data_IF_461629461786
#
_entry.id   IF_461629461786
#
_cell.length_a   1.000
_cell.length_b   1.000
_cell.length_c   1.000
_cell.angle_alpha   90.00
_cell.angle_beta   90.00
_cell.angle_gamma   90.00
#
_symmetry.space_group_name_H-M   'P 1'
#
loop_
_entity.id
_entity.type
_entity.pdbx_description
1 polymer ?
#
# COMPACT_ATOMS: atom_id res chain seq x y z
N UNK A 1 19.14 -16.25 33.02
CA UNK A 1 20.24 -14.80 32.67
C UNK A 1 20.06 -15.15 30.66
N UNK A 2 19.39 -14.14 30.26
CA UNK A 2 19.65 -13.44 28.91
C UNK A 2 20.04 -14.62 27.66
N UNK A 3 18.67 -14.54 27.02
CA UNK A 3 18.80 -15.03 25.42
C UNK A 3 18.77 -13.27 24.92
N UNK A 4 19.85 -12.73 24.36
CA UNK A 4 20.42 -11.96 23.28
C UNK A 4 19.55 -11.62 22.76
N UNK A 5 19.00 -10.25 22.79
CA UNK A 5 17.99 -9.86 21.79
C UNK A 5 18.70 -9.74 20.14
N UNK A 6 18.42 -10.66 19.50
CA UNK A 6 18.98 -10.91 17.84
C UNK A 6 18.03 -9.08 17.08
N UNK A 7 19.23 -8.45 17.37
CA UNK A 7 19.10 -7.42 16.43
C UNK A 7 18.35 -7.35 15.11
N UNK A 8 17.02 -7.06 14.84
CA UNK A 8 16.04 -7.13 13.52
C UNK A 8 16.92 -6.47 12.97
N UNK A 9 17.73 -6.96 11.85
CA UNK A 9 18.75 -5.96 10.58
C UNK A 9 16.98 -5.81 9.50
N UNK A 10 17.07 -4.35 10.11
CA UNK A 10 15.95 -4.16 8.80
C UNK A 10 16.61 -4.31 7.68
N UNK A 11 16.17 -4.97 6.95
CA UNK A 11 16.33 -5.48 5.82
C UNK A 11 15.93 -4.16 4.62
N UNK A 12 16.58 -3.89 4.50
CA UNK A 12 16.91 -2.94 3.33
C UNK A 12 15.56 -3.22 2.05
N UNK A 13 14.39 -3.56 2.42
CA UNK A 13 13.98 -3.68 0.55
C UNK A 13 14.11 -3.59 -0.65
N UNK A 14 14.23 -1.80 -0.38
CA UNK A 14 13.92 -0.77 -1.78
C UNK A 14 15.70 -0.41 -1.96
N UNK A 15 16.09 -0.79 -2.86
CA UNK A 15 17.43 -0.18 -3.74
C UNK A 15 18.03 1.12 -3.44
N UNK A 16 18.90 1.35 -2.75
CA UNK A 16 19.19 2.42 -2.41
C UNK A 16 19.47 3.38 -3.34
N UNK A 17 19.70 3.11 -4.32
CA UNK A 17 19.62 4.02 -5.62
C UNK A 17 18.35 4.82 -5.59
N UNK A 18 17.38 3.74 -5.47
CA UNK A 18 15.73 4.30 -5.41
C UNK A 18 15.96 5.47 -4.39
N UNK A 19 16.07 5.11 -3.25
CA UNK A 19 16.12 6.06 -1.80
C UNK A 19 16.96 7.50 -2.51
N UNK A 20 18.32 7.30 -3.11
CA UNK A 20 18.79 8.54 -3.90
C UNK A 20 18.20 9.51 -4.56
N UNK A 21 17.72 8.53 -5.68
CA UNK A 21 16.49 9.42 -6.78
C UNK A 21 15.55 9.94 -6.09
N UNK A 22 14.69 9.63 -5.25
CA UNK A 22 13.53 10.05 -4.14
C UNK A 22 13.88 11.31 -3.32
N UNK A 23 15.29 11.31 -2.77
CA UNK A 23 15.34 12.45 -1.97
C UNK A 23 16.07 13.19 -2.78
N UNK A 24 16.53 13.00 -4.07
CA UNK A 24 17.14 14.31 -5.32
C UNK A 24 15.65 14.75 -6.00
N UNK A 25 14.63 13.98 -5.69
CA UNK A 25 13.49 14.82 -6.83
C UNK A 25 12.32 15.43 -5.66
N UNK A 26 12.36 15.16 -4.02
CA UNK A 26 11.78 15.48 -3.46
C UNK A 26 12.67 16.95 -3.14
N UNK A 27 13.69 17.00 -2.94
CA UNK A 27 14.65 18.72 -2.85
C UNK A 27 14.09 19.12 -4.33
N UNK A 28 14.26 18.31 -5.32
CA UNK A 28 13.57 19.45 -6.72
C UNK A 28 11.98 19.87 -6.26
N UNK A 29 11.77 19.12 -6.48
CA UNK A 29 10.07 19.76 -6.04
C UNK A 29 10.05 20.83 -4.91
N UNK A 30 10.53 20.77 -3.47
CA UNK A 30 10.85 21.56 -2.69
C UNK A 30 11.02 23.28 -3.46
N UNK A 31 12.02 23.02 -4.23
CA UNK A 31 12.65 24.04 -4.86
C UNK A 31 11.54 25.16 -5.79
N UNK A 32 11.07 23.74 -6.67
CA UNK A 32 9.71 24.43 -7.38
C UNK A 32 8.79 25.00 -6.79
N UNK A 33 8.42 24.37 -5.44
CA UNK A 33 6.68 25.03 -5.17
C UNK A 33 7.84 26.26 -4.03
N UNK A 34 9.07 26.86 -3.90
CA UNK A 34 9.38 27.65 -3.36
C UNK A 34 9.33 28.96 -4.09
N UNK A 35 9.82 28.55 -5.61
CA UNK A 35 9.73 29.46 -6.89
C UNK A 35 8.03 29.45 -6.69
N UNK A 36 7.19 28.85 -6.99
CA UNK A 36 5.77 29.42 -6.88
C UNK A 36 5.10 29.91 -6.02
N UNK A 37 5.46 29.71 -4.80
CA UNK A 37 5.61 30.66 -3.61
C UNK A 37 5.90 32.32 -3.97
N UNK A 38 6.99 32.12 -4.44
CA UNK A 38 7.86 33.94 -4.84
C UNK A 38 7.01 34.21 -6.02
N UNK A 39 6.69 33.83 -7.44
CA UNK A 39 5.89 34.25 -7.99
C UNK A 39 4.12 34.38 -7.97
N UNK A 40 3.63 34.10 -6.47
CA UNK A 40 2.48 34.21 -6.12
C UNK A 40 1.23 33.36 -7.05
N UNK A 41 2.06 32.32 -7.21
CA UNK A 41 1.00 31.08 -8.63
C UNK A 41 1.08 29.66 -7.85
N UNK A 42 -0.47 29.97 -7.00
CA UNK A 42 -1.17 28.85 -5.89
C UNK A 42 -1.51 27.70 -6.97
N UNK A 43 -1.54 27.63 -8.31
CA UNK A 43 -1.71 26.46 -9.00
C UNK A 43 -0.47 25.74 -9.05
N UNK A 44 0.30 25.96 -9.40
CA UNK A 44 2.24 25.61 -9.13
C UNK A 44 2.28 24.89 -7.72
N UNK A 45 2.00 26.02 -7.07
CA UNK A 45 2.19 25.45 -5.51
C UNK A 45 2.04 24.03 -4.90
N UNK A 46 0.45 23.72 -5.62
CA UNK A 46 -0.26 22.96 -5.37
C UNK A 46 -0.13 21.63 -5.84
N UNK A 47 -0.08 22.30 -6.91
CA UNK A 47 0.65 20.58 -8.34
C UNK A 47 1.66 20.09 -7.29
N UNK A 48 2.40 21.17 -7.14
CA UNK A 48 4.28 20.73 -6.36
C UNK A 48 4.19 19.75 -5.40
N UNK A 49 3.17 20.46 -4.90
CA UNK A 49 2.82 19.69 -3.00
C UNK A 49 2.19 18.11 -3.11
N UNK A 50 1.36 18.37 -4.42
CA UNK A 50 0.89 16.86 -4.75
C UNK A 50 1.67 16.31 -5.11
N UNK A 51 2.72 16.39 -6.03
CA UNK A 51 3.76 15.65 -6.51
C UNK A 51 4.76 15.02 -5.45
N UNK A 52 4.75 16.04 -4.80
CA UNK A 52 6.05 15.93 -3.65
C UNK A 52 5.14 14.49 -2.76
N UNK A 53 3.95 14.69 -2.10
CA UNK A 53 3.44 13.62 -1.35
C UNK A 53 3.00 12.19 -1.81
N UNK A 54 3.45 12.45 -3.28
CA UNK A 54 3.17 10.96 -4.36
C UNK A 54 4.40 10.07 -3.90
N UNK A 55 5.74 10.82 -3.88
CA UNK A 55 7.23 9.93 -3.86
C UNK A 55 7.39 9.26 -3.16
N UNK A 56 7.07 9.79 -1.69
CA UNK A 56 7.09 8.70 -0.81
C UNK A 56 5.96 8.20 -0.31
N UNK A 57 5.20 7.87 -1.15
CA UNK A 57 3.64 6.26 -1.31
C UNK A 57 4.88 5.23 -0.96
N UNK A 58 4.02 4.38 -0.22
CA UNK A 58 4.66 2.99 -0.34
C UNK A 58 4.03 2.36 -1.54
N UNK A 59 4.66 1.33 -2.22
CA UNK A 59 4.42 0.48 -3.18
C UNK A 59 3.35 -0.22 -2.86
N UNK A 60 2.37 0.27 -4.00
CA UNK A 60 1.13 -0.82 -4.24
C UNK A 60 1.31 -2.15 -4.69
N UNK A 61 1.15 -3.04 -4.36
CA UNK A 61 0.95 -4.46 -4.34
C UNK A 61 -0.69 -4.99 -4.22
N UNK A 62 -0.84 -5.40 -5.85
CA UNK A 62 -2.13 -5.81 -5.57
C UNK A 62 -2.14 -7.24 -5.81
N UNK A 63 -3.30 -8.36 -5.24
CA UNK A 63 -3.32 -9.52 -5.20
C UNK A 63 -4.68 -10.13 -5.96
N UNK A 64 -4.67 -10.78 -7.06
CA UNK A 64 -6.00 -10.82 -7.94
C UNK A 64 -5.87 -12.72 -8.15
N UNK A 65 -7.40 -12.88 -8.41
CA UNK A 65 -7.55 -14.25 -8.58
C UNK A 65 -9.17 -14.48 -7.94
N UNK A 66 -9.00 -16.05 -8.39
CA UNK A 66 -10.56 -16.44 -8.05
C UNK A 66 -10.49 -16.56 -6.33
N UNK A 67 -12.09 -16.71 -6.43
CA UNK A 67 -12.53 -16.62 -4.80
C UNK A 67 -11.91 -17.99 -4.18
N UNK A 68 -11.60 -17.91 -2.97
CA UNK A 68 -10.78 -19.13 -2.63
C UNK A 68 -9.37 -20.08 -3.52
N UNK A 69 -9.21 -19.27 -3.87
CA UNK A 69 -7.75 -19.46 -4.26
C UNK A 69 -6.48 -19.08 -3.66
N UNK A 70 -6.51 -18.89 -2.00
CA UNK A 70 -5.54 -19.24 -1.23
C UNK A 70 -5.03 -17.57 -1.06
N UNK A 71 -5.26 -16.11 -1.93
CA UNK A 71 -4.94 -14.86 -2.29
C UNK A 71 -5.11 -14.20 -0.33
N UNK A 72 -6.05 -14.38 0.67
CA UNK A 72 -5.79 -14.03 1.89
C UNK A 72 -4.65 -14.90 2.85
N UNK A 73 -4.29 -16.07 2.45
CA UNK A 73 -3.13 -16.74 3.24
C UNK A 73 -1.89 -16.28 2.31
N UNK A 74 -2.05 -16.03 0.97
CA UNK A 74 -0.50 -15.73 0.35
C UNK A 74 -0.20 -14.24 1.20
N UNK A 75 -1.17 -13.56 1.18
CA UNK A 75 -0.75 -12.18 2.26
C UNK A 75 -0.70 -12.54 3.20
N UNK A 76 -1.17 -13.20 4.11
CA UNK A 76 -0.54 -13.17 5.62
C UNK A 76 0.85 -14.24 5.77
N UNK A 77 0.94 -14.96 4.90
CA UNK A 77 2.42 -15.39 4.40
C UNK A 77 3.21 -14.46 4.26
N UNK A 78 3.32 -13.77 3.12
CA UNK A 78 4.15 -12.57 2.75
C UNK A 78 4.54 -11.57 3.73
N UNK A 79 3.41 -11.50 5.00
CA UNK A 79 3.52 -10.52 6.12
C UNK A 79 3.57 -11.23 7.16
N UNK A 80 3.71 -12.77 7.30
CA UNK A 80 4.57 -13.13 8.73
C UNK A 80 3.16 -12.80 9.60
N UNK A 81 2.21 -12.72 9.03
CA UNK A 81 0.79 -12.39 10.14
C UNK A 81 -0.01 -12.87 9.53
N UNK A 82 -1.19 -13.19 10.66
CA UNK A 82 -2.84 -13.36 10.51
C UNK A 82 -3.42 -11.66 10.30
N UNK A 83 -3.77 -10.73 9.38
CA UNK A 83 -3.93 -10.43 8.99
C UNK A 83 -5.36 -9.88 8.24
N UNK A 84 -5.66 -11.12 6.97
CA UNK A 84 -6.39 -11.21 6.13
C UNK A 84 -7.44 -12.35 7.09
N UNK A 85 -8.54 -12.17 7.23
CA UNK A 85 -9.20 -13.34 7.76
C UNK A 85 -9.76 -14.67 6.70
N UNK A 86 -8.81 -15.58 7.05
CA UNK A 86 -9.34 -17.15 6.10
C UNK A 86 -9.80 -17.61 6.19
N UNK A 87 -11.17 -17.54 6.93
CA UNK A 87 -12.48 -18.21 7.65
C UNK A 87 -13.06 -18.64 6.39
N UNK A 88 -13.70 -19.46 6.17
CA UNK A 88 -14.64 -20.10 5.06
C UNK A 88 -15.90 -19.29 4.61
N UNK A 89 -16.52 -18.46 5.78
CA UNK A 89 -17.33 -17.31 5.04
C UNK A 89 -17.43 -16.92 4.07
N UNK A 90 -18.09 -15.84 3.72
CA UNK A 90 -17.70 -15.12 2.42
C UNK A 90 -17.39 -13.69 3.21
N UNK A 91 -15.94 -13.72 3.56
CA UNK A 91 -15.58 -12.88 3.82
C UNK A 91 -14.82 -11.70 2.64
N UNK A 92 -14.79 -12.46 1.61
CA UNK A 92 -13.65 -11.57 0.05
C UNK A 92 -15.40 -11.06 -0.56
N UNK A 93 -16.18 -10.14 -0.15
CA UNK A 93 -17.04 -9.43 -0.54
C UNK A 93 -16.57 -8.17 -0.65
N UNK A 94 -15.42 -7.90 0.01
CA UNK A 94 -14.93 -6.28 0.03
C UNK A 94 -13.33 -6.44 -0.40
N UNK A 95 -12.64 -5.25 -0.82
CA UNK A 95 -11.38 -5.16 -1.15
C UNK A 95 -10.90 -4.47 0.01
N UNK A 96 -9.62 -5.18 0.31
CA UNK A 96 -8.87 -4.80 1.63
C UNK A 96 -7.40 -4.48 1.58
N UNK A 97 -7.16 -3.01 1.96
CA UNK A 97 -6.42 -2.13 1.57
C UNK A 97 -5.35 -2.17 3.20
N UNK A 98 -4.31 -3.00 2.96
CA UNK A 98 -3.18 -3.50 4.19
C UNK A 98 -1.86 -2.06 4.17
N UNK A 99 -2.34 -1.24 5.44
CA UNK A 99 -1.21 -0.49 5.08
C UNK A 99 -0.37 -0.33 6.62
N UNK A 100 0.85 0.25 6.71
CA UNK A 100 1.64 0.37 7.97
C UNK A 100 0.56 1.50 9.05
N UNK A 101 0.66 0.97 10.34
CA UNK A 101 -0.02 1.85 10.82
C UNK A 101 0.43 1.52 12.78
N UNK A 102 0.98 2.80 13.57
CA UNK A 102 1.53 2.66 14.58
C UNK A 102 0.92 1.68 15.31
N UNK A 103 -0.40 1.17 15.22
CA UNK A 103 -1.41 0.65 16.35
C UNK A 103 -2.36 -0.41 15.17
N UNK A 104 -2.98 -1.26 15.52
CA UNK A 104 -4.03 -1.87 15.18
C UNK A 104 -5.22 -1.55 14.38
N UNK A 105 -5.91 -0.91 13.15
CA UNK A 105 -6.92 -0.49 13.10
C UNK A 105 -7.52 -0.67 12.14
N UNK A 106 -8.69 -0.69 11.65
CA UNK A 106 -9.63 -1.25 11.04
C UNK A 106 -10.42 -0.02 10.54
N UNK A 107 -10.74 0.26 9.28
CA UNK A 107 -11.32 1.65 9.09
C UNK A 107 -12.64 1.25 7.62
N UNK A 108 -13.77 1.38 7.82
CA UNK A 108 -14.22 0.88 6.67
C UNK A 108 -14.41 2.37 6.04
N UNK A 109 -13.92 2.37 4.85
CA UNK A 109 -13.96 3.39 4.20
C UNK A 109 -15.00 3.27 2.60
N UNK A 110 -15.49 2.73 2.55
CA UNK A 110 -16.62 2.80 1.39
C UNK A 110 -17.30 1.03 1.91
N UNK A 111 -18.43 0.99 1.32
CA UNK A 111 -18.87 -0.30 1.37
C UNK A 111 -18.42 -1.64 1.37
N UNK A 112 -17.93 -1.58 0.13
CA UNK A 112 -16.74 -2.57 -0.36
C UNK A 112 -15.14 -2.21 -0.26
N UNK A 113 -14.65 -1.57 0.83
CA UNK A 113 -13.45 -0.89 1.07
C UNK A 113 -13.00 -1.00 2.02
N UNK A 114 -12.32 -1.76 2.86
CA UNK A 114 -11.89 -1.57 4.20
C UNK A 114 -9.94 -1.03 4.30
N UNK A 115 -9.55 -0.58 5.15
CA UNK A 115 -8.75 -0.07 4.93
C UNK A 115 -8.03 -0.64 6.53
N UNK A 116 -7.15 -1.70 6.41
CA UNK A 116 -6.45 -1.86 7.81
C UNK A 116 -4.92 -2.31 8.12
N UNK A 117 -4.91 -1.29 8.98
CA UNK A 117 -4.02 -1.06 9.56
C UNK A 117 -2.77 -1.70 10.62
N UNK A 118 -1.56 -2.15 10.50
CA UNK A 118 -0.62 -2.69 10.88
C UNK A 118 0.64 -2.38 11.04
N UNK A 119 1.21 -2.09 12.44
CA UNK A 119 2.33 -2.28 12.96
C UNK A 119 3.61 -3.05 12.51
N UNK A 120 3.95 -3.47 11.30
CA UNK A 120 4.56 -4.19 10.34
C UNK A 120 5.25 -3.61 9.74
N UNK A 121 6.86 -3.42 10.11
CA UNK A 121 7.84 -2.49 9.04
C UNK A 121 7.62 -2.69 7.97
N UNK A 122 7.32 -3.92 7.15
CA UNK A 122 7.62 -3.71 5.50
C UNK A 122 6.17 -2.95 5.24
N UNK A 123 5.21 -2.63 5.60
CA UNK A 123 4.28 -1.71 4.99
C UNK A 123 4.50 -0.66 5.53
N UNK A 124 5.92 -0.18 5.65
CA UNK A 124 6.24 0.94 5.86
C UNK A 124 6.66 1.45 4.03
N UNK A 125 7.45 0.61 3.49
CA UNK A 125 7.81 0.49 2.14
C UNK A 125 6.62 0.05 1.04
N UNK A 126 5.70 -0.43 1.75
CA UNK A 126 4.94 -1.29 0.68
C UNK A 126 3.13 -1.11 0.97
N UNK A 127 2.50 -1.11 0.66
CA UNK A 127 0.72 -1.29 0.71
C UNK A 127 0.54 -2.56 -0.01
N UNK A 128 -0.51 -2.89 0.58
CA UNK A 128 -1.18 -4.81 -0.12
C UNK A 128 -2.46 -4.56 -0.24
N UNK A 129 -2.95 -4.75 -1.44
CA UNK A 129 -4.56 -4.61 -1.90
C UNK A 129 -4.97 -6.41 -1.75
N UNK A 130 -5.51 -7.10 -0.94
CA UNK A 130 -6.36 -8.01 -0.93
C UNK A 130 -7.76 -8.21 -1.88
N UNK A 131 -7.52 -8.79 -2.97
CA UNK A 131 -8.93 -8.21 -3.73
C UNK A 131 -9.97 -9.52 -3.63
N UNK A 132 -11.59 -9.10 -3.61
CA UNK A 132 -12.66 -10.09 -4.01
C UNK A 132 -11.92 -11.29 -5.35
N UNK A 133 -12.68 -12.49 -4.99
CA UNK A 133 -12.51 -13.15 -6.18
C UNK A 133 -13.11 -13.06 -7.32
N UNK A 134 -12.37 -12.84 -8.48
CA UNK A 134 -13.04 -12.98 -10.20
C UNK A 134 -13.95 -13.52 -10.71
N UNK A 135 -14.57 -14.21 -9.71
CA UNK A 135 -15.89 -14.90 -10.10
C UNK A 135 -17.08 -14.65 -9.00
N UNK A 136 -16.61 -13.54 -7.86
CA UNK A 136 -17.54 -12.84 -6.91
C UNK A 136 -18.74 -11.62 -8.18
N UNK A 137 -20.15 -11.98 -7.81
CA UNK A 137 -21.12 -11.16 -8.30
C UNK A 137 -20.94 -9.43 -7.73
N UNK A 138 -19.39 -9.07 -6.49
CA UNK A 138 -19.45 -7.72 -6.29
C UNK A 138 -19.36 -6.85 -7.26
N UNK A 139 -20.23 -5.90 -7.29
CA UNK A 139 -20.07 -4.58 -8.56
C UNK A 139 -18.24 -4.08 -8.17
N UNK A 140 -17.49 -4.89 -7.70
CA UNK A 140 -15.85 -4.35 -7.64
C UNK A 140 -14.73 -4.76 -8.44
N UNK A 141 -15.51 -5.53 -9.55
CA UNK A 141 -14.78 -5.66 -11.15
C UNK A 141 -14.12 -4.74 -11.52
N UNK A 142 -15.05 -2.91 -11.31
CA UNK A 142 -14.47 -2.16 -12.10
C UNK A 142 -13.31 -1.20 -10.57
N UNK A 143 -13.58 -1.44 -9.86
CA UNK A 143 -12.97 -0.78 -8.53
C UNK A 143 -11.17 -1.10 -9.06
N UNK A 144 -11.15 -2.43 -8.98
CA UNK A 144 -9.95 -3.09 -9.06
C UNK A 144 -9.55 -3.08 -10.47
N UNK A 145 -9.94 -3.12 -11.23
CA UNK A 145 -9.44 -2.57 -12.81
C UNK A 145 -9.20 -1.85 -13.47
N UNK A 146 -10.04 -0.61 -12.54
CA UNK A 146 -9.71 0.92 -12.81
C UNK A 146 -9.11 1.59 -11.98
N UNK A 147 -8.64 1.72 -10.64
CA UNK A 147 -8.35 2.13 -9.41
C UNK A 147 -7.20 0.95 -9.14
N UNK A 148 -7.06 0.30 -8.93
CA UNK A 148 -5.80 -0.58 -8.34
C UNK A 148 -5.04 -1.15 -9.22
N UNK A 149 -5.20 -1.75 -10.31
CA UNK A 149 -4.36 -2.76 -11.06
C UNK A 149 -3.46 -1.43 -11.95
N UNK A 150 -4.10 -0.43 -12.62
CA UNK A 150 -3.54 0.52 -13.08
C UNK A 150 -2.58 1.21 -12.74
N UNK A 151 -3.26 1.09 -11.92
CA UNK A 151 -1.88 2.24 -10.12
C UNK A 151 -1.02 1.62 -9.42
N UNK A 152 -1.42 0.09 -9.71
CA UNK A 152 0.14 -1.24 -8.60
C UNK A 152 0.99 -0.51 -9.77
N UNK A 153 2.55 -1.27 -8.21
CA UNK A 153 3.65 -1.09 -9.01
C UNK A 153 3.53 -2.59 -9.01
N UNK A 154 3.41 -4.00 -8.41
CA UNK A 154 3.32 -5.22 -8.53
C UNK A 154 1.47 -5.30 -8.54
N UNK A 155 1.46 -6.72 -9.41
CA UNK A 155 0.24 -7.70 -9.74
C UNK A 155 0.66 -8.63 -9.35
N UNK A 156 -0.10 -9.55 -7.96
CA UNK A 156 0.19 -10.99 -8.28
C UNK A 156 -1.25 -11.52 -8.82
N UNK A 157 -0.79 -12.79 -9.58
CA UNK A 157 -2.08 -13.42 -9.68
C UNK A 157 -1.85 -15.10 -8.93
N UNK A 158 -3.00 -15.35 -8.67
CA UNK A 158 -3.13 -16.87 -7.38
C UNK A 158 -4.38 -17.44 -7.91
#
# INVERSE_FOLDING_TARGET
MSKAAESSATTTIIDPQLQTYRTALAQLLQRMQDLARDINNPDLAETTDSLRRSIDEPFLFVVVGEVKAGKSSFVNALLDAEVCATDIAPCTDSIQQIVYAAQDTVQQIEPHLRKIGRPIDILQDISIVDTPGTNSLVAGHQVITERYIPNSDLTFFV
#
